data_IF_566868221393
#
_entry.id   IF_566868221393
#
_cell.length_a   1.000
_cell.length_b   1.000
_cell.length_c   1.000
_cell.angle_alpha   90.00
_cell.angle_beta   90.00
_cell.angle_gamma   90.00
#
_symmetry.space_group_name_H-M   'P 1'
#
loop_
_entity.id
_entity.type
_entity.pdbx_description
1 polymer ?
#
# COMPACT_ATOMS: atom_id res chain seq x y z
N UNK A 1 4.81 4.30 -56.06
CA UNK A 1 4.59 4.68 -54.39
C UNK A 1 3.30 4.47 -54.01
N UNK A 2 2.86 3.42 -53.19
CA UNK A 2 1.45 3.39 -52.31
C UNK A 2 1.81 3.94 -51.00
N UNK A 3 0.41 4.46 -50.70
CA UNK A 3 0.52 5.48 -49.45
C UNK A 3 0.23 4.31 -48.38
N UNK A 4 1.43 5.10 -47.62
CA UNK A 4 1.38 4.20 -46.03
C UNK A 4 0.31 4.45 -45.28
N UNK A 5 0.31 3.36 -44.64
CA UNK A 5 -1.17 3.29 -43.35
C UNK A 5 -0.89 3.65 -42.24
N UNK A 6 -1.81 5.24 -42.19
CA UNK A 6 -1.52 5.47 -40.77
C UNK A 6 -1.50 5.07 -39.47
N UNK A 7 -1.09 4.39 -38.53
CA UNK A 7 -1.37 4.10 -37.39
C UNK A 7 -2.34 4.52 -36.48
N UNK A 8 -3.71 4.55 -36.71
CA UNK A 8 -4.17 4.81 -35.44
C UNK A 8 -4.06 4.21 -33.87
N UNK A 9 -4.32 5.26 -33.58
CA UNK A 9 -4.40 4.89 -31.98
C UNK A 9 -5.26 3.94 -31.22
N UNK A 10 -4.64 3.14 -31.06
CA UNK A 10 -5.67 1.53 -30.19
C UNK A 10 -6.90 2.13 -29.02
N UNK A 11 -8.24 1.55 -29.52
CA UNK A 11 -9.15 2.48 -28.88
C UNK A 11 -9.08 1.85 -27.24
N UNK A 12 -9.74 2.44 -26.49
CA UNK A 12 -9.59 1.53 -24.93
C UNK A 12 -10.05 0.66 -24.77
N UNK A 13 -11.23 0.08 -25.27
CA UNK A 13 -11.48 -1.26 -25.39
C UNK A 13 -10.71 -2.57 -25.61
N UNK A 14 -9.37 -2.29 -26.32
CA UNK A 14 -7.99 -3.17 -27.10
C UNK A 14 -7.49 -3.05 -25.89
N UNK A 15 -7.10 -2.22 -25.26
CA UNK A 15 -5.94 -2.44 -23.96
C UNK A 15 -6.58 -3.36 -23.18
N UNK A 16 -7.56 -4.26 -23.29
CA UNK A 16 -8.01 -5.14 -22.62
C UNK A 16 -8.34 -6.09 -23.02
N UNK A 17 -8.08 -6.38 -23.82
CA UNK A 17 -9.03 -7.45 -25.12
C UNK A 17 -8.25 -8.56 -25.70
N UNK A 18 -6.78 -8.30 -25.63
CA UNK A 18 -5.61 -8.59 -26.36
C UNK A 18 -4.83 -9.92 -25.18
N UNK A 19 -5.59 -10.54 -24.54
CA UNK A 19 -5.18 -11.86 -23.72
C UNK A 19 -5.88 -12.92 -24.70
N UNK A 20 -4.83 -13.65 -25.56
CA UNK A 20 -5.21 -14.93 -26.01
C UNK A 20 -4.79 -15.68 -24.61
N UNK A 21 -6.27 -16.16 -24.19
CA UNK A 21 -6.36 -16.61 -22.60
C UNK A 21 -5.63 -17.60 -22.33
N UNK A 22 -4.13 -17.50 -21.35
CA UNK A 22 -3.16 -18.73 -20.75
C UNK A 22 -4.47 -19.42 -20.47
N UNK A 23 -4.27 -21.07 -20.63
CA UNK A 23 -5.37 -21.90 -20.28
C UNK A 23 -5.78 -21.36 -18.32
N UNK A 24 -7.09 -21.31 -18.21
CA UNK A 24 -7.52 -21.27 -17.21
C UNK A 24 -6.91 -22.66 -16.18
N UNK A 25 -6.06 -22.00 -15.08
CA UNK A 25 -6.01 -23.14 -14.13
C UNK A 25 -7.37 -23.79 -13.77
N UNK A 26 -7.58 -24.96 -13.59
CA UNK A 26 -8.58 -25.75 -13.17
C UNK A 26 -8.95 -25.17 -11.30
N UNK A 27 -10.36 -24.98 -11.30
CA UNK A 27 -10.67 -24.60 -10.48
C UNK A 27 -10.47 -26.01 -9.04
N UNK A 28 -9.56 -25.69 -8.30
CA UNK A 28 -8.91 -26.64 -7.29
C UNK A 28 -7.37 -27.37 -7.12
N UNK A 29 -6.65 -26.18 -7.90
CA UNK A 29 -5.23 -26.31 -7.52
C UNK A 29 -4.30 -25.70 -6.34
N UNK A 30 -4.28 -26.06 -5.31
CA UNK A 30 -3.31 -26.16 -4.15
C UNK A 30 -2.69 -24.24 -3.66
N UNK A 31 -3.22 -23.09 -4.53
CA UNK A 31 -2.86 -22.18 -4.63
C UNK A 31 -3.89 -21.76 -3.27
N UNK A 32 -4.96 -22.26 -2.87
CA UNK A 32 -6.23 -21.64 -2.00
C UNK A 32 -5.93 -22.27 -0.75
N UNK A 33 -5.68 -22.54 -0.19
CA UNK A 33 -5.30 -23.77 1.11
C UNK A 33 -4.73 -22.67 2.17
N UNK A 34 -3.60 -22.04 1.86
CA UNK A 34 -3.21 -20.82 3.34
C UNK A 34 -3.97 -19.74 3.23
N UNK A 35 -4.62 -19.56 2.78
CA UNK A 35 -5.85 -18.12 2.56
C UNK A 35 -7.17 -18.16 3.36
N UNK A 36 -6.79 -19.11 3.37
CA UNK A 36 -8.62 -20.09 4.18
C UNK A 36 -8.03 -20.90 5.49
N UNK A 37 -6.96 -20.96 6.28
CA UNK A 37 -6.74 -21.76 7.51
C UNK A 37 -7.78 -21.03 8.78
N UNK A 38 -8.01 -21.87 9.48
CA UNK A 38 -8.29 -21.57 10.83
C UNK A 38 -7.51 -20.49 11.69
N UNK A 39 -8.00 -19.65 12.37
CA UNK A 39 -7.74 -18.55 12.82
C UNK A 39 -6.06 -19.36 13.65
N UNK A 40 -5.93 -19.94 14.50
CA UNK A 40 -5.06 -20.22 15.59
C UNK A 40 -3.45 -20.65 14.31
N UNK A 41 -4.19 -21.62 13.23
CA UNK A 41 -2.94 -21.88 12.42
C UNK A 41 -2.60 -20.65 11.30
N UNK A 42 -3.54 -20.00 11.11
CA UNK A 42 -2.88 -18.94 10.28
C UNK A 42 -2.48 -17.97 10.87
N UNK A 43 -2.71 -17.58 12.67
CA UNK A 43 -1.30 -17.03 13.43
C UNK A 43 0.03 -17.26 13.30
N UNK A 44 -0.37 -18.62 13.96
CA UNK A 44 1.02 -19.37 13.73
C UNK A 44 1.90 -19.59 12.47
N UNK A 45 1.16 -20.03 11.55
CA UNK A 45 1.87 -19.51 10.13
C UNK A 45 2.28 -18.65 9.65
N UNK A 46 1.55 -17.36 9.67
CA UNK A 46 1.50 -16.22 8.88
C UNK A 46 2.32 -14.89 9.99
N UNK A 47 2.71 -15.37 10.88
CA UNK A 47 3.10 -14.05 12.09
C UNK A 47 4.14 -13.66 11.71
N UNK A 48 5.21 -14.79 11.07
CA UNK A 48 6.29 -13.41 9.97
C UNK A 48 5.73 -11.81 9.54
N UNK A 49 4.56 -12.08 8.35
CA UNK A 49 4.39 -11.56 7.14
C UNK A 49 3.71 -10.42 8.57
N UNK A 50 2.90 -10.40 9.22
CA UNK A 50 2.36 -9.36 10.31
C UNK A 50 3.50 -8.79 10.78
N UNK A 51 4.68 -9.45 11.65
CA UNK A 51 6.02 -8.90 12.09
C UNK A 51 6.32 -7.68 11.03
N UNK A 52 6.36 -8.00 10.30
CA UNK A 52 7.40 -6.82 8.78
C UNK A 52 6.09 -6.32 8.35
N UNK A 53 4.63 -5.88 8.33
CA UNK A 53 3.52 -5.05 7.90
C UNK A 53 4.15 -4.08 9.33
N UNK A 54 3.55 -4.87 10.63
CA UNK A 54 4.09 -3.65 11.51
C UNK A 54 5.04 -3.55 11.56
N UNK A 55 6.93 -3.28 11.42
CA UNK A 55 8.08 -2.96 11.40
C UNK A 55 7.77 -1.93 10.09
N UNK A 56 7.30 -2.51 9.37
CA UNK A 56 7.45 -1.43 8.28
C UNK A 56 6.38 -0.34 8.28
N UNK A 57 5.23 -0.77 8.79
CA UNK A 57 4.35 0.60 9.00
C UNK A 57 4.87 0.99 10.44
N UNK A 58 5.74 1.10 11.17
CA UNK A 58 6.13 1.55 12.33
C UNK A 58 7.25 2.73 11.89
N UNK A 59 8.10 2.09 10.94
CA UNK A 59 9.34 2.60 10.59
C UNK A 59 8.48 4.09 9.40
N UNK A 60 7.81 3.67 8.56
CA UNK A 60 7.22 4.51 8.03
C UNK A 60 6.27 5.57 8.67
N UNK A 61 5.52 5.59 9.51
CA UNK A 61 5.17 6.69 10.76
C UNK A 61 6.38 7.62 11.45
N UNK A 62 7.70 6.96 11.82
CA UNK A 62 8.64 7.25 12.58
C UNK A 62 9.01 8.34 11.47
N UNK A 63 9.56 7.94 10.16
CA UNK A 63 10.11 8.64 9.23
C UNK A 63 9.07 9.71 8.50
N UNK A 64 7.90 9.16 8.70
CA UNK A 64 6.72 10.47 8.48
C UNK A 64 6.10 11.80 9.35
N UNK A 65 6.48 10.90 10.81
CA UNK A 65 6.60 12.15 11.81
C UNK A 65 8.24 12.60 11.74
N UNK A 66 9.35 11.95 11.63
CA UNK A 66 10.45 13.35 11.68
C UNK A 66 10.27 14.05 10.31
N UNK A 67 10.18 13.59 9.41
CA UNK A 67 9.99 14.61 8.00
C UNK A 67 9.04 15.59 7.90
N UNK A 68 8.08 15.43 9.09
CA UNK A 68 6.79 16.94 9.24
C UNK A 68 7.49 17.50 10.31
N UNK A 69 8.11 17.41 10.84
CA UNK A 69 8.59 18.31 11.96
C UNK A 69 9.79 18.70 11.21
N UNK A 70 10.31 18.28 9.66
CA UNK A 70 11.73 19.20 9.83
C UNK A 70 11.16 19.80 8.64
N UNK A 71 9.63 19.82 7.98
CA UNK A 71 9.17 20.39 7.49
C UNK A 71 8.44 21.78 8.11
N UNK A 72 8.37 21.71 9.25
CA UNK A 72 7.36 23.07 9.77
C UNK A 72 8.38 23.66 10.84
N UNK A 73 9.56 22.65 11.39
CA UNK A 73 10.60 23.39 12.25
C UNK A 73 12.17 23.69 11.65
N UNK A 74 12.15 24.06 10.76
CA UNK A 74 13.47 23.63 9.85
C UNK A 74 14.88 24.30 10.96
N UNK A 75 14.93 24.87 12.31
CA UNK A 75 15.97 24.94 13.22
C UNK A 75 16.09 23.52 13.82
N UNK A 76 16.05 22.47 13.34
CA UNK A 76 16.10 21.11 14.79
C UNK A 76 17.60 21.28 14.51
N UNK A 77 18.51 21.41 15.40
CA UNK A 77 19.88 21.25 15.95
C UNK A 77 20.38 20.87 15.32
N UNK A 78 19.83 19.16 15.13
CA UNK A 78 20.50 17.94 14.32
C UNK A 78 20.56 17.89 12.80
N UNK A 79 19.34 18.37 12.30
CA UNK A 79 19.01 18.14 11.05
C UNK A 79 18.67 19.55 10.28
N UNK A 80 19.44 20.66 10.18
CA UNK A 80 19.08 22.14 9.60
C UNK A 80 18.73 21.67 8.23
N UNK A 81 17.74 22.23 8.11
CA UNK A 81 17.02 22.43 6.42
C UNK A 81 17.36 24.01 5.75
N UNK A 82 16.67 23.66 4.51
CA UNK A 82 17.06 24.74 3.53
C UNK A 82 15.74 25.74 4.30
N UNK A 83 15.51 27.12 4.21
CA UNK A 83 14.96 27.88 4.72
C UNK A 83 13.19 28.11 3.86
N UNK A 84 13.72 27.65 2.58
CA UNK A 84 12.81 27.43 1.19
C UNK A 84 11.65 26.27 1.65
N UNK A 85 10.19 26.55 1.82
CA UNK A 85 9.36 25.30 2.58
C UNK A 85 8.97 24.49 1.15
N UNK A 86 9.65 25.22 -0.28
CA UNK A 86 9.04 24.26 -1.28
C UNK A 86 9.77 23.59 -1.41
N UNK A 87 10.91 23.68 -1.41
CA UNK A 87 12.19 22.44 -1.33
C UNK A 87 12.05 21.77 0.03
N UNK A 88 11.94 21.86 1.21
CA UNK A 88 11.97 21.36 1.61
C UNK A 88 10.69 19.79 1.72
N UNK A 89 9.86 20.34 1.69
CA UNK A 89 8.84 19.55 0.84
C UNK A 89 9.08 18.42 0.01
N UNK A 90 9.94 19.44 -1.56
CA UNK A 90 10.18 18.35 -2.01
C UNK A 90 11.15 17.51 -1.74
N UNK A 91 12.47 17.89 -0.60
CA UNK A 91 13.26 17.02 0.13
C UNK A 91 12.46 15.90 0.84
N UNK A 92 11.71 16.35 1.94
CA UNK A 92 10.75 15.58 2.82
C UNK A 92 10.12 14.48 1.09
N UNK A 93 9.31 14.70 0.45
CA UNK A 93 8.55 13.71 -0.26
C UNK A 93 9.44 12.82 -1.02
N UNK A 94 10.73 13.30 -1.53
CA UNK A 94 11.45 12.62 -1.77
C UNK A 94 12.31 11.39 -0.85
N UNK A 95 12.39 11.36 0.09
CA UNK A 95 12.65 11.00 1.51
C UNK A 95 11.81 9.44 1.59
N UNK A 96 10.54 10.13 1.69
CA UNK A 96 9.46 9.00 2.19
C UNK A 96 9.03 8.31 1.00
N UNK A 97 9.09 8.85 -0.09
CA UNK A 97 8.89 7.53 -1.63
C UNK A 97 10.00 6.97 -1.45
N UNK A 98 11.40 7.64 -1.35
CA UNK A 98 12.51 6.34 -1.48
C UNK A 98 11.82 5.03 -0.37
N UNK A 99 11.68 5.61 1.19
CA UNK A 99 11.83 4.59 1.94
C UNK A 99 10.80 3.59 1.54
N UNK A 100 9.51 4.21 0.97
CA UNK A 100 8.19 3.15 0.57
C UNK A 100 8.68 2.31 -0.63
N UNK A 101 9.31 2.74 -1.60
CA UNK A 101 10.50 2.03 -2.41
C UNK A 101 11.14 1.01 -2.10
N UNK A 102 11.72 1.13 -1.06
CA UNK A 102 12.93 0.20 -0.18
C UNK A 102 11.84 -0.73 0.27
N UNK A 103 10.91 -0.13 0.98
CA UNK A 103 10.50 -1.66 1.53
C UNK A 103 9.48 -2.19 0.94
N UNK A 104 8.79 -1.32 -0.66
CA UNK A 104 8.28 -2.90 -0.98
C UNK A 104 9.05 -3.73 -1.78
N UNK A 105 10.21 -3.05 -2.60
CA UNK A 105 11.22 -3.82 -3.02
C UNK A 105 11.99 -4.56 -2.02
N UNK A 106 12.49 -4.78 -0.79
CA UNK A 106 13.06 -5.54 -0.02
C UNK A 106 12.69 -7.12 0.16
N UNK A 107 13.30 -7.77 0.26
CA UNK A 107 12.78 -9.41 0.60
C UNK A 107 11.69 -9.40 1.38
N UNK A 108 11.66 -8.79 2.70
CA UNK A 108 10.48 -8.52 3.75
C UNK A 108 9.17 -8.29 3.12
N UNK A 109 9.40 -6.90 2.43
CA UNK A 109 8.05 -6.43 1.79
C UNK A 109 7.54 -7.25 0.60
N UNK A 110 8.54 -7.99 -0.16
CA UNK A 110 8.06 -8.91 -1.08
C UNK A 110 7.32 -9.94 -0.62
N UNK A 111 7.85 -10.24 0.50
CA UNK A 111 7.37 -11.43 1.47
C UNK A 111 5.97 -11.19 2.03
N UNK A 112 5.75 -9.96 2.79
CA UNK A 112 4.27 -9.51 3.40
C UNK A 112 3.38 -9.27 2.60
N UNK A 113 4.19 -8.38 1.09
CA UNK A 113 2.97 -7.96 0.31
C UNK A 113 3.03 -6.46 0.20
N UNK A 114 3.64 -5.75 1.38
CA UNK A 114 3.71 -4.36 1.63
C UNK A 114 2.92 -3.12 1.65
N UNK A 115 1.52 -4.19 2.20
CA UNK A 115 0.43 -3.29 2.81
C UNK A 115 0.52 -2.02 3.17
N UNK A 116 1.26 -2.35 4.39
CA UNK A 116 1.24 -0.78 4.99
C UNK A 116 0.71 0.47 5.62
N UNK A 117 -0.62 -0.42 5.05
CA UNK A 117 -2.12 0.44 5.27
C UNK A 117 -3.12 -0.17 5.40
N UNK A 118 -4.39 -0.11 6.57
CA UNK A 118 -5.25 -0.82 6.70
C UNK A 118 -6.38 -1.01 5.89
N UNK A 119 -6.55 0.37 5.04
CA UNK A 119 -7.00 1.05 3.95
C UNK A 119 -6.79 -0.31 2.78
N UNK A 120 -5.41 -0.13 2.39
CA UNK A 120 -5.00 -1.65 1.09
C UNK A 120 -5.18 -2.47 1.82
N UNK A 121 -5.34 -2.95 2.86
CA UNK A 121 -5.55 -4.36 3.86
C UNK A 121 -7.22 -4.49 3.35
N UNK A 122 -7.73 -3.78 3.64
CA UNK A 122 -9.47 -3.28 3.08
C UNK A 122 -9.69 -3.85 1.65
N UNK A 123 -8.97 -3.10 1.41
CA UNK A 123 -8.97 -3.10 -0.30
C UNK A 123 -8.80 -4.21 -1.27
N UNK A 124 -8.20 -4.92 -0.79
CA UNK A 124 -7.63 -6.59 -1.27
C UNK A 124 -8.60 -8.00 -0.49
N UNK A 125 -9.27 -7.20 0.55
CA UNK A 125 -9.73 -8.47 1.56
C UNK A 125 -11.37 -8.07 0.56
N UNK A 126 -11.84 -6.92 -0.02
CA UNK A 126 -12.78 -6.67 -0.56
C UNK A 126 -13.08 -7.30 -1.83
N UNK A 127 -11.85 -7.75 -2.34
CA UNK A 127 -11.14 -8.17 -3.61
C UNK A 127 -11.13 -9.48 -3.54
N UNK A 128 -11.22 -10.51 -2.19
CA UNK A 128 -10.92 -11.77 -2.12
C UNK A 128 -9.95 -11.92 -2.25
N UNK A 129 -8.69 -11.29 -2.05
CA UNK A 129 -7.42 -11.42 -2.32
C UNK A 129 -6.64 -11.92 -1.17
N UNK A 130 -7.08 -11.51 0.42
CA UNK A 130 -6.43 -11.64 1.36
C UNK A 130 -7.18 -12.93 1.91
N UNK A 131 -7.15 -13.84 2.91
CA UNK A 131 -8.28 -14.41 4.06
C UNK A 131 -8.07 -13.31 4.46
N UNK A 132 -9.54 -13.55 5.83
CA UNK A 132 -10.10 -12.73 6.76
C UNK A 132 -9.10 -12.58 7.80
N UNK A 133 -8.71 -13.84 8.12
CA UNK A 133 -7.90 -14.12 9.49
C UNK A 133 -6.65 -13.31 9.01
N UNK A 134 -5.82 -13.31 7.88
CA UNK A 134 -4.52 -12.52 7.96
C UNK A 134 -4.84 -11.06 7.64
N UNK A 135 -6.17 -10.80 7.01
CA UNK A 135 -6.31 -9.02 7.34
C UNK A 135 -6.76 -8.82 8.52
N UNK A 136 -7.53 -9.49 9.16
CA UNK A 136 -7.51 -9.02 10.75
C UNK A 136 -6.13 -8.70 11.29
N UNK A 137 -5.02 -10.02 11.21
CA UNK A 137 -4.03 -9.49 11.56
C UNK A 137 -2.75 -8.63 11.42
N UNK A 138 -3.17 -8.13 9.93
CA UNK A 138 -2.91 -7.12 9.40
C UNK A 138 -2.98 -5.87 10.02
N UNK A 139 -4.53 -5.51 10.07
CA UNK A 139 -4.85 -4.65 10.73
C UNK A 139 -4.61 -4.04 12.46
N UNK A 140 -4.42 -5.21 13.03
CA UNK A 140 -4.09 -5.33 14.44
C UNK A 140 -2.57 -4.60 14.38
N UNK A 141 -1.58 -5.29 13.44
CA UNK A 141 -0.13 -5.09 13.37
C UNK A 141 0.03 -4.01 13.22
N UNK A 142 -0.52 -3.27 11.88
CA UNK A 142 -0.48 -1.81 11.71
C UNK A 142 -0.94 -0.96 12.84
N UNK A 143 -1.91 -1.06 13.14
CA UNK A 143 -2.15 -0.12 14.08
C UNK A 143 -1.57 -0.34 15.14
N UNK A 144 -1.22 -1.28 16.36
CA UNK A 144 -0.77 -1.53 17.31
C UNK A 144 1.43 -0.62 16.80
N UNK A 145 1.61 -0.64 15.67
CA UNK A 145 2.97 -0.42 15.25
C UNK A 145 2.90 1.03 14.84
N UNK A 146 1.64 1.59 14.81
CA UNK A 146 1.32 2.55 14.45
C UNK A 146 1.45 3.59 16.02
N UNK A 147 0.70 3.30 16.77
CA UNK A 147 0.58 3.75 17.91
C UNK A 147 1.81 3.53 18.91
N UNK A 148 2.92 2.57 18.63
CA UNK A 148 3.94 2.46 18.95
C UNK A 148 5.14 3.40 18.81
N UNK A 149 5.06 3.65 17.20
CA UNK A 149 5.56 4.77 16.83
C UNK A 149 5.11 6.58 17.08
N UNK A 150 3.86 6.61 16.80
CA UNK A 150 3.52 8.09 17.49
C UNK A 150 3.33 8.14 18.96
N UNK A 151 3.33 7.12 19.49
CA UNK A 151 4.13 6.78 21.20
C UNK A 151 5.40 7.55 21.24
N UNK A 152 6.23 6.99 20.19
CA UNK A 152 8.12 7.12 19.92
C UNK A 152 8.14 8.46 20.13
N UNK A 153 7.31 9.26 18.90
CA UNK A 153 7.58 10.60 18.11
C UNK A 153 7.12 11.87 19.20
N UNK A 154 6.09 11.15 20.22
CA UNK A 154 5.66 12.25 21.09
C UNK A 154 6.68 12.31 22.29
N UNK A 155 7.20 11.15 22.69
CA UNK A 155 7.97 10.88 24.51
C UNK A 155 9.22 11.98 23.98
N UNK A 156 9.46 12.58 23.03
CA UNK A 156 10.39 13.48 22.88
C UNK A 156 11.77 13.00 22.81
N UNK A 157 12.06 11.40 22.93
CA UNK A 157 13.24 10.59 22.69
C UNK A 157 13.96 10.78 21.25
N UNK A 158 13.06 10.58 20.03
CA UNK A 158 13.77 11.07 18.95
C UNK A 158 13.69 12.60 18.31
N UNK A 159 12.21 13.44 19.10
CA UNK A 159 12.30 14.72 18.46
C UNK A 159 12.10 15.98 19.68
N UNK A 160 12.50 16.13 20.00
CA UNK A 160 11.88 17.80 21.03
C UNK A 160 10.65 18.32 20.68
N UNK A 161 10.28 18.46 19.56
CA UNK A 161 8.78 18.98 19.04
C UNK A 161 8.15 18.54 18.07
N UNK A 162 7.99 17.17 17.76
CA UNK A 162 6.97 16.33 17.08
C UNK A 162 5.75 16.95 16.89
N UNK A 163 5.23 18.03 16.38
CA UNK A 163 3.82 17.98 16.14
C UNK A 163 3.08 17.39 14.98
N UNK A 164 2.32 16.25 15.80
CA UNK A 164 1.82 15.55 14.84
C UNK A 164 0.79 15.94 14.01
N UNK A 165 0.79 15.86 12.36
CA UNK A 165 0.52 16.28 10.79
C UNK A 165 -0.93 16.78 10.93
N UNK A 166 -1.78 15.70 11.92
CA UNK A 166 -2.96 15.74 12.44
C UNK A 166 -3.71 17.04 13.08
N UNK A 167 -2.70 17.38 13.76
CA UNK A 167 -2.96 19.07 14.49
C UNK A 167 -3.70 20.53 13.44
N UNK A 168 -3.49 19.59 12.15
CA UNK A 168 -3.21 21.18 11.31
C UNK A 168 -4.78 20.86 10.47
N UNK A 169 -5.23 19.59 10.87
CA UNK A 169 -6.75 19.53 10.24
C UNK A 169 -7.38 20.09 11.43
N UNK A 170 -7.38 20.01 12.39
CA UNK A 170 -8.38 20.61 13.83
C UNK A 170 -8.32 22.03 13.77
N UNK A 171 -7.52 22.92 12.76
CA UNK A 171 -7.21 24.53 12.48
C UNK A 171 -8.21 24.78 11.44
N UNK A 172 -8.72 23.62 10.52
CA UNK A 172 -9.27 24.22 9.03
C UNK A 172 -10.78 24.70 9.21
N UNK A 173 -11.20 25.77 8.99
CA UNK A 173 -12.15 26.23 9.00
C UNK A 173 -13.23 25.48 8.15
N UNK A 174 -14.87 25.19 7.79
CA UNK A 174 -15.72 24.39 7.33
C UNK A 174 -15.70 24.37 5.81
N UNK A 175 -15.31 25.36 4.70
CA UNK A 175 -15.04 25.37 3.68
C UNK A 175 -13.34 24.73 3.30
N UNK A 176 -11.99 24.55 3.93
CA UNK A 176 -11.10 24.06 4.18
C UNK A 176 -11.16 22.20 4.43
N UNK A 177 -12.52 22.11 5.27
CA UNK A 177 -12.45 21.02 5.79
C UNK A 177 -12.88 20.13 4.83
N UNK A 178 -13.87 20.57 3.89
CA UNK A 178 -14.26 19.69 2.56
C UNK A 178 -13.22 19.78 1.26
N UNK A 179 -12.40 20.74 1.19
CA UNK A 179 -11.30 20.27 0.39
C UNK A 179 -10.41 19.49 0.75
N UNK A 180 -10.11 19.70 2.23
CA UNK A 180 -9.25 18.65 2.75
C UNK A 180 -9.30 17.20 2.46
N UNK A 181 -11.21 16.97 2.62
CA UNK A 181 -11.41 15.25 2.55
C UNK A 181 -11.44 15.11 1.35
N UNK A 182 -12.17 15.70 0.37
CA UNK A 182 -12.61 15.41 -0.93
C UNK A 182 -11.10 15.21 -1.58
N UNK A 183 -10.25 15.90 -1.09
CA UNK A 183 -8.79 16.14 -1.42
C UNK A 183 -8.33 14.67 -1.22
N UNK A 184 -7.94 14.19 0.13
CA UNK A 184 -7.28 13.00 0.28
C UNK A 184 -8.19 11.81 0.17
N UNK A 185 -9.21 12.09 -0.05
CA UNK A 185 -10.34 11.09 -0.99
C UNK A 185 -9.63 10.63 -2.06
N UNK A 186 -9.21 11.60 -2.92
CA UNK A 186 -8.88 11.74 -4.48
C UNK A 186 -7.66 10.73 -4.42
N UNK A 187 -7.02 11.55 -3.62
CA UNK A 187 -5.56 10.93 -3.75
C UNK A 187 -5.52 9.49 -3.37
N UNK A 188 -6.59 8.98 -1.99
CA UNK A 188 -6.42 7.61 -1.85
C UNK A 188 -6.90 6.41 -2.63
N UNK A 189 -7.70 7.16 -3.73
CA UNK A 189 -8.44 6.58 -4.85
C UNK A 189 -7.42 6.19 -5.93
N UNK A 190 -6.86 7.35 -6.24
CA UNK A 190 -5.89 7.40 -7.22
C UNK A 190 -4.58 6.48 -7.09
N UNK A 191 -3.96 6.58 -5.29
CA UNK A 191 -3.26 5.33 -5.36
C UNK A 191 -3.53 4.01 -5.31
N UNK A 192 -4.48 3.58 -4.82
CA UNK A 192 -5.39 2.15 -4.81
C UNK A 192 -5.44 2.17 -6.34
N UNK A 193 -6.30 2.87 -7.41
CA UNK A 193 -6.12 2.37 -8.67
C UNK A 193 -5.05 2.38 -9.30
N UNK A 194 -3.85 3.32 -8.92
CA UNK A 194 -2.47 2.68 -9.71
C UNK A 194 -1.51 1.84 -8.81
N UNK A 195 -2.11 1.58 -7.93
CA UNK A 195 -1.37 -0.36 -7.13
C UNK A 195 -2.47 -1.70 -8.15
N UNK A 196 -3.67 -0.88 -8.47
CA UNK A 196 -4.45 -2.02 -8.93
C UNK A 196 -3.62 -2.16 -10.60
N UNK A 197 -4.07 -1.13 -11.07
CA UNK A 197 -3.39 -1.03 -12.67
C UNK A 197 -2.35 -1.92 -13.06
N UNK A 198 -0.91 -1.10 -12.03
CA UNK A 198 -0.16 -1.46 -12.29
C UNK A 198 0.61 -3.39 -11.79
N UNK A 199 0.08 -3.57 -10.66
CA UNK A 199 0.44 -4.74 -10.07
C UNK A 199 -0.29 -5.95 -10.53
N UNK A 200 -1.63 -5.67 -11.13
CA UNK A 200 -1.87 -6.84 -12.62
C UNK A 200 -2.18 -6.84 -14.02
N UNK A 201 -0.90 -5.63 -14.06
CA UNK A 201 -0.77 -5.93 -15.81
C UNK A 201 0.68 -6.06 -16.19
N UNK A 202 1.04 -7.18 -17.04
CA UNK A 202 2.63 -7.98 -17.40
C UNK A 202 3.64 -7.25 -17.35
N UNK A 203 2.75 -5.87 -17.72
CA UNK A 203 4.62 -5.10 -18.45
C UNK A 203 5.16 -4.22 -16.98
N UNK A 204 3.80 -3.86 -16.18
CA UNK A 204 4.03 -2.65 -15.22
C UNK A 204 4.02 -3.21 -13.81
N UNK A 205 3.99 -4.40 -13.74
CA UNK A 205 3.78 -5.07 -12.25
C UNK A 205 5.22 -4.97 -11.82
N UNK A 206 6.58 -4.75 -12.16
CA UNK A 206 7.81 -4.67 -11.49
C UNK A 206 7.63 -3.45 -11.76
N UNK A 207 7.31 -2.14 -11.59
CA UNK A 207 7.29 -1.05 -11.56
C UNK A 207 6.19 -0.26 -10.43
N UNK A 208 5.42 -0.97 -10.11
CA UNK A 208 4.06 -0.95 -8.39
C UNK A 208 4.92 -0.10 -8.12
N UNK A 209 5.97 -0.61 -7.39
CA UNK A 209 6.67 0.24 -6.27
C UNK A 209 7.73 1.45 -6.64
N UNK A 210 8.18 1.39 -7.74
CA UNK A 210 8.35 2.78 -8.00
C UNK A 210 7.82 4.05 -8.27
N UNK A 211 6.38 3.49 -9.58
CA UNK A 211 5.25 4.47 -9.67
C UNK A 211 4.48 5.09 -8.46
N UNK A 212 4.42 3.79 -6.89
CA UNK A 212 3.74 4.22 -6.14
C UNK A 212 4.27 4.92 -5.02
N UNK A 213 5.99 4.91 -4.98
CA UNK A 213 6.79 5.79 -4.21
C UNK A 213 6.56 7.24 -5.11
N UNK A 214 6.93 6.86 -6.25
CA UNK A 214 7.03 8.79 -6.89
C UNK A 214 5.10 9.51 -6.71
N UNK A 215 4.52 8.52 -6.77
CA UNK A 215 3.68 9.18 -6.45
C UNK A 215 3.03 9.80 -4.75
N UNK A 216 4.09 8.88 -3.90
CA UNK A 216 3.59 9.47 -2.62
C UNK A 216 4.61 10.68 -2.61
N UNK A 217 5.96 10.33 -3.23
CA UNK A 217 6.80 11.72 -3.57
C UNK A 217 6.42 13.25 -3.65
N UNK A 218 4.99 12.93 -4.86
CA UNK A 218 4.58 14.27 -5.44
C UNK A 218 3.22 14.68 -4.19
N UNK A 219 2.53 13.58 -3.61
CA UNK A 219 1.23 14.07 -3.02
C UNK A 219 2.14 15.00 -1.65
N UNK A 220 3.32 14.08 -1.12
CA UNK A 220 4.05 14.85 0.16
C UNK A 220 4.23 16.34 0.14
N UNK A 221 5.18 16.33 -1.66
CA UNK A 221 5.43 18.05 -2.15
C UNK A 221 4.37 18.95 -2.25
N UNK A 222 3.33 18.55 -2.74
CA UNK A 222 2.22 19.11 -3.38
C UNK A 222 1.13 19.37 -2.97
N UNK A 223 0.22 18.13 -2.40
CA UNK A 223 -0.71 17.62 -1.32
C UNK A 223 -0.64 17.98 -0.38
N UNK A 224 0.67 18.05 0.66
CA UNK A 224 0.51 17.94 2.02
C UNK A 224 0.21 19.46 2.01
N UNK A 225 -0.30 19.92 1.81
CA UNK A 225 -0.45 21.62 2.38
C UNK A 225 -2.11 21.83 2.24
N UNK A 226 -2.91 20.88 1.63
CA UNK A 226 -4.00 21.02 1.88
C UNK A 226 -4.45 19.66 2.35
N UNK A 227 -4.28 18.95 2.10
CA UNK A 227 -4.53 17.66 3.33
C UNK A 227 -3.78 16.84 4.82
N UNK A 228 -3.08 17.42 4.18
CA UNK A 228 -2.06 17.14 5.60
C UNK A 228 -1.36 15.35 5.47
N UNK A 229 -1.55 14.86 3.97
CA UNK A 229 -0.81 13.59 4.18
C UNK A 229 -1.62 12.73 4.97
N UNK A 230 -3.05 12.29 4.49
CA UNK A 230 -3.34 11.72 5.47
C UNK A 230 -3.36 10.49 5.31
N UNK A 231 -3.69 9.74 3.74
CA UNK A 231 -3.50 8.73 3.25
C UNK A 231 -3.73 6.88 3.94
N UNK A 232 -3.12 6.71 5.05
CA UNK A 232 -2.36 5.99 5.87
C UNK A 232 -3.58 5.42 7.02
N UNK A 233 -4.30 5.04 6.94
CA UNK A 233 -5.23 4.77 8.06
C UNK A 233 -4.82 4.86 9.39
N UNK A 234 -3.72 3.63 9.71
CA UNK A 234 -2.99 3.01 10.55
C UNK A 234 -2.51 4.07 11.34
N UNK A 235 -1.78 5.07 10.71
CA UNK A 235 -0.78 6.66 10.86
C UNK A 235 -1.79 7.29 11.84
N UNK A 236 -3.18 7.52 10.61
CA UNK A 236 -3.91 8.65 11.68
C UNK A 236 -5.02 7.75 12.49
N UNK A 237 -5.29 6.77 12.87
CA UNK A 237 -5.80 6.22 13.75
C UNK A 237 -4.84 6.13 15.08
N UNK A 238 -3.27 6.59 15.00
CA UNK A 238 -2.51 6.13 16.04
C UNK A 238 -2.44 7.23 16.49
N UNK A 239 -2.65 8.61 15.50
CA UNK A 239 -2.43 9.87 15.91
C UNK A 239 -3.47 10.49 16.73
N UNK A 240 -4.60 9.83 16.26
CA UNK A 240 -6.02 10.23 16.70
C UNK A 240 -6.19 9.78 17.93
N UNK A 241 -5.82 8.01 18.63
CA UNK A 241 -5.85 7.58 19.58
C UNK A 241 -4.44 7.60 20.87
N UNK A 242 -3.73 8.77 19.76
CA UNK A 242 -2.87 9.71 20.79
C UNK A 242 -3.34 10.85 21.64
N UNK A 243 -4.55 11.13 21.49
CA UNK A 243 -4.99 12.81 22.40
C UNK A 243 -4.91 13.42 21.25
N UNK A 244 -5.03 13.06 20.28
CA UNK A 244 -5.42 14.80 19.27
C UNK A 244 -6.96 14.84 19.20
N UNK A 245 -7.50 16.26 19.22
CA UNK A 245 -8.72 16.60 19.56
C UNK A 245 -9.52 15.63 18.36
N UNK A 246 -10.68 15.27 18.85
CA UNK A 246 -11.18 14.06 18.55
C UNK A 246 -12.49 14.70 17.15
N UNK A 247 -12.56 15.54 17.64
CA UNK A 247 -13.32 16.26 16.11
C UNK A 247 -12.81 16.14 14.91
N UNK A 248 -11.33 15.94 14.77
CA UNK A 248 -11.04 15.88 13.21
C UNK A 248 -10.73 14.48 12.77
N UNK A 249 -10.77 13.86 13.64
CA UNK A 249 -10.07 11.85 13.80
C UNK A 249 -10.85 11.25 12.40
N UNK A 250 -12.33 11.77 12.26
CA UNK A 250 -12.96 11.00 11.53
C UNK A 250 -12.82 11.88 9.91
N UNK A 251 -12.51 12.82 9.77
CA UNK A 251 -11.93 13.23 8.90
C UNK A 251 -11.12 12.85 8.21
N UNK A 252 -9.84 12.19 9.07
CA UNK A 252 -8.78 11.67 8.76
C UNK A 252 -9.16 10.17 8.06
N UNK A 253 -9.88 9.65 9.19
CA UNK A 253 -10.24 7.85 8.67
C UNK A 253 -10.61 7.69 7.62
N UNK A 254 -12.24 8.65 7.38
CA UNK A 254 -13.26 8.07 6.42
C UNK A 254 -12.45 8.26 4.80
N UNK A 255 -12.30 9.09 4.58
CA UNK A 255 -11.50 9.80 3.42
C UNK A 255 -10.35 8.86 2.63
N UNK A 256 -9.69 8.25 3.07
CA UNK A 256 -8.24 7.67 2.55
C UNK A 256 -8.96 6.08 2.49
N UNK A 257 -10.22 5.71 3.42
CA UNK A 257 -10.79 4.89 3.44
C UNK A 257 -11.48 4.50 2.26
N UNK A 258 -12.53 5.25 2.40
CA UNK A 258 -13.93 5.57 1.20
C UNK A 258 -13.26 5.40 -0.05
N UNK A 259 -12.24 6.39 -0.47
CA UNK A 259 -11.66 6.33 -1.64
C UNK A 259 -10.83 5.19 -2.24
N UNK A 260 -9.60 4.50 -1.60
CA UNK A 260 -9.39 3.08 -1.68
C UNK A 260 -10.67 2.15 -2.33
N UNK A 261 -11.65 2.06 -0.92
CA UNK A 261 -12.78 1.00 -1.42
C UNK A 261 -13.70 1.67 -2.91
N UNK A 262 -13.85 2.85 -3.17
CA UNK A 262 -14.61 3.64 -4.29
C UNK A 262 -13.69 2.73 -5.67
N UNK A 263 -12.00 3.01 -5.76
CA UNK A 263 -11.04 2.49 -6.84
C UNK A 263 -11.57 0.99 -6.72
N UNK A 264 -11.73 0.22 -5.71
CA UNK A 264 -11.72 -1.14 -5.82
C UNK A 264 -13.51 -1.53 -6.67
N UNK A 265 -14.15 -0.67 -5.75
CA UNK A 265 -15.69 -0.53 -7.33
C UNK A 265 -15.54 -0.09 -8.61
N UNK A 266 -14.53 0.73 -8.82
CA UNK A 266 -14.48 1.14 -10.25
C UNK A 266 -13.63 0.13 -10.75
N UNK A 267 -12.59 -0.20 -10.06
CA UNK A 267 -11.76 -1.50 -10.90
C UNK A 267 -12.83 -2.54 -11.10
N UNK A 268 -13.96 -2.87 -10.26
CA UNK A 268 -14.78 -4.10 -10.85
C UNK A 268 -15.63 -4.27 -11.69
N UNK A 269 -15.72 -2.98 -11.86
CA UNK A 269 -17.07 -2.32 -13.05
C UNK A 269 -16.05 -2.33 -14.09
N UNK A 270 -15.05 -2.03 -14.22
CA UNK A 270 -14.50 -1.77 -15.43
C UNK A 270 -13.78 -3.02 -15.97
N UNK A 271 -13.51 -3.30 -15.07
CA UNK A 271 -12.29 -4.32 -15.87
C UNK A 271 -12.84 -6.08 -15.26
N UNK A 272 -14.24 -6.40 -14.54
CA UNK A 272 -14.63 -7.40 -13.82
C UNK A 272 -14.36 -7.96 -13.06
N UNK A 273 -14.73 -9.35 -12.53
CA UNK A 273 -14.39 -9.48 -10.77
C UNK A 273 -13.18 -10.22 -10.76
N UNK A 274 -12.66 -10.59 -11.67
CA UNK A 274 -11.40 -11.70 -11.53
C UNK A 274 -10.11 -11.26 -12.43
N UNK A 275 -9.94 -9.91 -12.28
CA UNK A 275 -8.96 -9.41 -12.97
C UNK A 275 -7.48 -9.01 -12.19
N UNK A 276 -7.68 -9.21 -10.76
CA UNK A 276 -6.97 -8.96 -10.11
C UNK A 276 -5.35 -10.32 -9.38
N UNK A 277 -4.50 -10.06 -9.55
CA UNK A 277 -3.51 -11.52 -9.65
C UNK A 277 -3.29 -11.85 -8.27
N UNK A 278 -2.68 -10.86 -7.84
CA UNK A 278 -2.22 -11.37 -6.20
C UNK A 278 -2.67 -9.70 -5.25
N UNK A 279 -2.24 -9.96 -4.13
CA UNK A 279 -2.59 -8.55 -2.78
C UNK A 279 -1.29 -8.44 -2.63
N UNK A 280 -0.03 -9.12 -3.26
CA UNK A 280 1.49 -8.14 -3.31
C UNK A 280 1.87 -6.82 -4.31
N UNK A 281 2.39 -5.83 -3.17
CA UNK A 281 2.63 -4.93 -4.46
C UNK A 281 3.59 -5.29 -5.44
N UNK A 282 4.31 -6.03 -5.02
CA UNK A 282 5.72 -6.42 -5.57
C UNK A 282 6.00 -7.77 -5.41
N UNK A 283 5.50 -8.53 -6.57
CA UNK A 283 5.64 -10.01 -6.52
C UNK A 283 6.82 -10.65 -6.62
N UNK A 284 7.31 -11.29 -6.04
CA UNK A 284 8.85 -12.27 -6.35
C UNK A 284 8.42 -13.73 -6.58
N UNK A 285 9.07 -14.12 -7.93
CA UNK A 285 9.44 -15.66 -8.70
C UNK A 285 9.88 -17.00 -7.30
N UNK A 286 9.81 -16.63 -6.72
CA UNK A 286 10.59 -17.72 -5.74
C UNK A 286 10.08 -18.06 -4.35
N UNK A 287 9.03 -16.70 -3.58
CA UNK A 287 8.83 -16.65 -2.44
C UNK A 287 7.52 -17.23 -2.21
N UNK A 288 7.02 -17.71 -0.59
CA UNK A 288 5.51 -17.82 -0.37
C UNK A 288 4.86 -16.35 -0.34
N UNK A 289 3.85 -17.46 -0.81
CA UNK A 289 2.58 -16.29 -0.99
C UNK A 289 1.12 -16.93 0.16
N UNK A 290 1.09 -16.07 0.88
CA UNK A 290 -0.31 -16.24 2.03
C UNK A 290 -1.34 -15.27 1.20
N UNK A 291 -1.43 -15.10 0.22
CA UNK A 291 -2.59 -14.72 -0.41
C UNK A 291 -3.52 -16.14 -1.97
N UNK A 292 -4.47 -15.15 -1.89
CA UNK A 292 -4.61 -16.10 -3.07
C UNK A 292 -4.74 -15.31 -4.62
N UNK A 293 -3.11 -16.55 -4.34
CA UNK A 293 -2.36 -15.71 -5.62
C UNK A 293 -2.91 -16.30 -6.96
N UNK A 294 -3.20 -15.57 -8.25
CA UNK A 294 -2.93 -16.38 -9.62
C UNK A 294 -2.27 -15.56 -10.74
N UNK A 295 -1.10 -14.97 -9.89
CA UNK A 295 -0.04 -14.92 -10.95
C UNK A 295 0.69 -15.67 -11.52
N UNK A 296 1.34 -15.67 -12.61
CA UNK A 296 2.00 -16.74 -13.32
C UNK A 296 3.10 -17.16 -12.77
N UNK A 297 3.65 -16.60 -12.39
CA UNK A 297 5.01 -17.23 -11.80
C UNK A 297 5.08 -17.95 -10.64
N UNK A 298 4.09 -17.89 -9.74
CA UNK A 298 3.56 -18.45 -8.55
C UNK A 298 3.39 -19.65 -9.41
N UNK A 299 2.57 -20.02 -10.42
CA UNK A 299 2.08 -21.18 -10.70
C UNK A 299 3.16 -22.05 -11.71
N UNK A 300 4.15 -21.42 -12.24
CA UNK A 300 5.45 -21.77 -12.76
C UNK A 300 6.55 -22.62 -11.70
N UNK A 301 6.03 -21.75 -11.00
CA UNK A 301 7.17 -22.24 -9.95
C UNK A 301 6.67 -23.14 -9.08
N UNK A 302 5.31 -23.84 -9.10
CA UNK A 302 4.66 -24.41 -8.33
C UNK A 302 4.92 -26.20 -8.94
N UNK A 303 4.67 -25.58 -10.34
CA UNK A 303 4.78 -27.05 -11.53
C UNK A 303 5.96 -27.27 -11.42
N UNK A 304 7.44 -26.10 -11.35
CA UNK A 304 8.59 -27.01 -10.91
C UNK A 304 8.77 -27.67 -9.87
N UNK A 305 8.43 -26.95 -8.67
CA UNK A 305 8.84 -27.46 -7.65
C UNK A 305 8.06 -29.14 -7.51
N UNK A 306 6.93 -29.24 -7.71
CA UNK A 306 6.13 -30.47 -8.41
C UNK A 306 7.00 -30.89 -9.02
N UNK A 307 7.23 -31.07 -10.41
CA UNK A 307 8.38 -32.04 -11.17
C UNK A 307 9.66 -32.29 -10.49
N UNK A 308 10.10 -31.62 -9.54
CA UNK A 308 11.37 -31.84 -8.70
C UNK A 308 11.08 -32.89 -7.71
N UNK A 309 10.27 -32.51 -6.98
CA UNK A 309 9.82 -33.70 -6.06
C UNK A 309 9.59 -35.05 -6.74
N UNK A 310 8.73 -35.15 -7.89
CA UNK A 310 8.23 -36.28 -8.74
C UNK A 310 9.32 -36.76 -9.12
N UNK A 311 11.08 -36.25 -9.64
CA UNK A 311 11.78 -36.63 -10.02
C UNK A 311 12.63 -37.13 -8.37
N UNK A 312 12.96 -36.50 -7.60
CA UNK A 312 13.42 -36.97 -6.83
C UNK A 312 12.37 -38.56 -5.66
N UNK A 313 11.42 -39.02 -6.54
CA UNK A 313 10.72 -40.20 -6.19
C UNK A 313 9.74 -39.50 -4.95
N UNK A 314 9.61 -38.79 -4.49
CA UNK A 314 8.68 -37.86 -3.04
C UNK A 314 6.96 -38.37 -3.49
N UNK A 315 6.52 -39.39 -3.15
CA UNK A 315 5.10 -39.80 -3.09
C UNK A 315 4.28 -38.27 -2.45
N UNK A 316 3.40 -38.37 -2.97
CA UNK A 316 2.04 -37.09 -1.95
C UNK A 316 1.88 -37.67 -0.83
N UNK A 317 2.21 -37.06 -0.17
CA UNK A 317 1.51 -37.03 1.57
C UNK A 317 -0.01 -37.06 1.53
#
# INVERSE_FOLDING_TARGET
>A
MPPTPSAGLPSPGRLFRDRRAAPRPEPGTALSHEADLPLGATLRRHWPEYGVEALFLGLFVLVAGVVSAWIEAPGIAWLPGPPDLVLRRALAGIAVGLVVMAMIYSPWGRRSGSHLNPAITLAYLRLGKIGRWDALFYLVAQVAAGLVAVSLLRSGLLLPAAVPPAALAASLGPSTFWAAFFTELVLSASAMLLILFTSNHQSWFRWTGVLHGLLIMLIVACAAPLAGFGMNLARLLAVDLSGAPAAAGWLNLLPPLIGMQLAVEAWRLLTGRSQVLCAKLAHNTHGRCIFRCRHPYQARALAMAALQRRAAGERRP
#
